data_IF_568358174498
#
_entry.id   IF_568358174498
#
_cell.length_a   1.000
_cell.length_b   1.000
_cell.length_c   1.000
_cell.angle_alpha   90.00
_cell.angle_beta   90.00
_cell.angle_gamma   90.00
#
_symmetry.space_group_name_H-M   'P 1'
#
loop_
_entity.id
_entity.type
_entity.pdbx_description
1 polymer ?
#
# COMPACT_ATOMS: atom_id res chain seq x y z
N UNK A 1 7.85 21.86 -17.55
CA UNK A 1 7.46 22.12 -19.12
C UNK A 1 7.52 23.74 -19.18
N UNK A 2 7.42 23.49 -20.60
CA UNK A 2 7.72 25.07 -21.56
C UNK A 2 6.17 25.69 -21.31
N UNK A 3 5.54 27.29 -21.69
CA UNK A 3 4.31 27.71 -21.93
C UNK A 3 3.75 26.71 -22.88
N UNK A 4 4.05 26.82 -24.03
CA UNK A 4 2.75 25.88 -25.16
C UNK A 4 2.91 24.39 -24.82
N UNK A 5 3.71 23.56 -23.91
CA UNK A 5 3.11 22.77 -23.52
C UNK A 5 1.98 22.49 -22.68
N UNK A 6 2.43 23.16 -21.64
CA UNK A 6 1.10 23.58 -20.64
C UNK A 6 0.24 23.98 -21.31
N UNK A 7 -0.30 24.74 -21.98
CA UNK A 7 -1.66 24.58 -22.62
C UNK A 7 -2.06 23.58 -23.63
N UNK A 8 -0.98 22.74 -24.09
CA UNK A 8 -1.45 22.31 -24.71
C UNK A 8 -2.55 20.89 -24.09
N UNK A 9 -1.25 20.46 -22.80
CA UNK A 9 -1.33 19.65 -22.01
C UNK A 9 -2.42 19.42 -21.24
N UNK A 10 -2.61 20.81 -20.37
CA UNK A 10 -3.75 21.57 -19.76
C UNK A 10 -5.44 21.39 -20.35
N UNK A 11 -5.28 21.24 -21.88
CA UNK A 11 -6.59 21.61 -22.66
C UNK A 11 -7.31 20.08 -22.56
N UNK A 12 -6.52 18.83 -22.60
CA UNK A 12 -6.96 17.87 -22.64
C UNK A 12 -6.95 17.03 -20.73
N UNK A 13 -8.36 16.26 -20.90
CA UNK A 13 -8.33 14.81 -19.59
C UNK A 13 -8.75 13.81 -19.69
N UNK A 14 -8.68 12.99 -18.95
CA UNK A 14 -8.53 11.63 -18.62
C UNK A 14 -9.81 11.10 -19.26
N UNK A 15 -11.20 11.55 -19.23
CA UNK A 15 -12.25 11.31 -19.28
C UNK A 15 -12.83 11.14 -20.67
N UNK A 16 -12.40 11.96 -21.23
CA UNK A 16 -13.07 12.72 -22.80
C UNK A 16 -11.84 12.85 -23.56
N UNK A 17 -12.08 12.41 -24.75
CA UNK A 17 -11.61 12.40 -26.23
C UNK A 17 -11.62 13.50 -27.02
N UNK A 18 -10.45 14.49 -27.19
CA UNK A 18 -10.47 15.79 -27.91
C UNK A 18 -10.15 15.36 -29.13
N UNK A 19 -10.53 15.74 -30.46
CA UNK A 19 -10.09 15.71 -31.71
C UNK A 19 -9.08 16.80 -32.29
N UNK A 20 -8.69 16.39 -33.04
CA UNK A 20 -7.17 17.25 -33.31
C UNK A 20 -8.04 19.05 -33.85
N UNK A 21 -8.86 18.64 -34.27
CA UNK A 21 -9.80 20.20 -34.42
C UNK A 21 -10.30 21.23 -33.52
N UNK A 22 -10.74 20.13 -32.80
CA UNK A 22 -11.04 20.97 -30.98
C UNK A 22 -10.15 21.68 -30.58
N UNK A 23 -9.26 20.82 -30.38
CA UNK A 23 -8.16 20.98 -29.34
C UNK A 23 -7.60 21.95 -30.15
N UNK A 24 -6.84 22.58 -31.87
CA UNK A 24 -6.71 23.50 -32.21
C UNK A 24 -7.06 24.63 -32.32
N UNK A 25 -8.93 24.85 -31.69
CA UNK A 25 -9.65 25.47 -31.97
C UNK A 25 -9.64 26.70 -30.67
N UNK A 26 -9.68 25.16 -29.39
CA UNK A 26 -9.47 25.93 -28.03
C UNK A 26 -7.89 26.38 -27.73
N UNK A 27 -7.05 26.01 -28.55
CA UNK A 27 -6.00 26.63 -28.57
C UNK A 27 -5.71 27.90 -28.89
N UNK A 28 -6.16 28.05 -29.94
CA UNK A 28 -6.99 29.26 -30.96
C UNK A 28 -7.52 29.93 -30.12
N UNK A 29 -8.72 30.17 -29.11
CA UNK A 29 -10.30 30.78 -28.64
C UNK A 29 -8.91 31.53 -27.80
N UNK A 30 -8.81 30.34 -26.72
CA UNK A 30 -8.60 30.59 -24.97
C UNK A 30 -7.03 30.85 -24.63
N UNK A 31 -6.08 30.82 -25.73
CA UNK A 31 -4.56 31.07 -25.64
C UNK A 31 -3.84 31.89 -26.73
N UNK A 32 -4.87 32.07 -27.75
CA UNK A 32 -4.67 33.00 -28.70
C UNK A 32 -3.07 32.03 -29.68
N UNK A 33 -3.33 30.98 -30.03
CA UNK A 33 -2.31 30.10 -30.26
C UNK A 33 -2.66 29.57 -31.87
N UNK A 34 -2.08 29.89 -33.09
CA UNK A 34 -2.86 29.55 -34.08
C UNK A 34 -1.62 28.16 -34.41
N UNK A 35 -1.35 27.23 -33.79
CA UNK A 35 -0.57 25.94 -34.41
C UNK A 35 -0.94 25.60 -35.43
N UNK A 36 -0.13 25.10 -36.64
CA UNK A 36 -0.35 24.02 -37.86
C UNK A 36 -0.19 22.84 -37.32
N UNK A 37 -1.04 22.01 -37.69
CA UNK A 37 -1.11 20.36 -37.13
C UNK A 37 0.39 19.88 -37.08
N UNK A 38 1.23 20.08 -37.85
CA UNK A 38 2.81 19.59 -37.44
C UNK A 38 3.41 20.03 -36.13
N UNK A 39 2.68 21.60 -35.97
CA UNK A 39 3.82 21.85 -34.98
C UNK A 39 2.78 21.43 -33.69
N UNK A 40 1.25 21.52 -33.71
CA UNK A 40 0.61 20.46 -32.59
C UNK A 40 1.59 19.16 -31.92
N UNK A 41 1.17 18.58 -33.32
CA UNK A 41 2.12 16.95 -33.01
C UNK A 41 3.26 16.80 -32.74
N UNK A 42 4.12 18.07 -33.00
CA UNK A 42 5.45 18.23 -32.12
C UNK A 42 5.08 18.24 -30.33
N UNK A 43 4.89 19.12 -30.31
CA UNK A 43 4.59 19.99 -28.60
C UNK A 43 3.80 18.67 -28.29
N UNK A 44 2.71 17.64 -28.72
CA UNK A 44 2.60 16.20 -27.88
C UNK A 44 3.50 15.27 -28.03
N UNK A 45 4.91 15.20 -28.85
CA UNK A 45 5.64 14.15 -28.33
C UNK A 45 6.62 15.05 -27.31
N UNK A 46 7.06 16.34 -27.36
CA UNK A 46 7.45 17.02 -26.39
C UNK A 46 6.85 16.69 -24.84
N UNK A 47 5.21 16.72 -25.23
CA UNK A 47 4.92 16.40 -23.64
C UNK A 47 5.02 14.97 -23.22
N UNK A 48 4.79 13.99 -24.38
CA UNK A 48 5.01 12.38 -23.88
C UNK A 48 6.51 11.73 -23.41
N UNK A 49 7.50 13.37 -24.12
CA UNK A 49 8.91 12.61 -23.65
C UNK A 49 8.96 12.82 -22.20
N UNK A 50 8.37 14.31 -21.81
CA UNK A 50 8.33 14.68 -20.07
C UNK A 50 7.55 13.54 -19.70
N UNK A 51 6.85 12.95 -19.92
CA UNK A 51 6.07 11.58 -18.99
C UNK A 51 6.98 10.49 -18.98
N UNK A 52 8.08 10.20 -20.06
CA UNK A 52 9.40 9.30 -19.97
C UNK A 52 10.13 9.58 -18.53
N UNK A 53 10.51 11.11 -19.14
CA UNK A 53 11.29 11.58 -17.74
C UNK A 53 10.77 12.03 -16.51
N UNK A 54 9.54 11.50 -16.26
CA UNK A 54 9.14 11.35 -14.79
C UNK A 54 8.25 12.70 -14.60
N UNK A 55 8.32 13.33 -15.25
CA UNK A 55 7.83 15.02 -15.32
C UNK A 55 6.39 14.87 -15.26
N UNK A 56 5.88 14.68 -15.79
CA UNK A 56 4.69 14.26 -15.90
C UNK A 56 3.70 13.33 -15.57
N UNK A 57 2.51 13.31 -14.72
CA UNK A 57 2.16 11.63 -13.72
C UNK A 57 0.69 11.24 -15.00
N UNK A 58 0.53 11.97 -16.18
CA UNK A 58 -0.03 11.54 -17.28
C UNK A 58 0.49 11.34 -18.78
N UNK A 59 0.13 10.20 -19.36
CA UNK A 59 1.13 10.34 -21.05
C UNK A 59 -0.62 10.66 -21.74
N UNK A 60 0.21 11.49 -23.02
CA UNK A 60 -0.70 11.65 -23.92
C UNK A 60 -0.81 10.74 -25.14
N UNK A 61 -2.15 10.26 -24.79
CA UNK A 61 -2.11 8.77 -25.82
C UNK A 61 -3.40 9.34 -27.05
N UNK A 62 -2.80 8.76 -28.33
CA UNK A 62 -3.82 8.97 -29.38
C UNK A 62 -4.68 7.86 -29.67
N UNK A 63 -6.04 7.83 -30.60
CA UNK A 63 -6.62 6.62 -31.03
C UNK A 63 -7.31 7.38 -32.30
N UNK A 64 -8.12 6.54 -33.22
CA UNK A 64 -8.96 7.04 -34.15
C UNK A 64 -10.00 8.31 -33.60
N UNK A 65 -10.07 8.28 -32.11
CA UNK A 65 -10.85 8.94 -31.09
C UNK A 65 -10.37 10.48 -30.70
N UNK A 66 -8.92 10.61 -30.99
CA UNK A 66 -8.38 11.92 -30.91
C UNK A 66 -7.50 11.92 -30.20
N UNK A 67 -7.33 12.81 -28.64
CA UNK A 67 -6.26 12.46 -27.81
C UNK A 67 -7.09 12.55 -26.75
N UNK A 68 -6.25 11.67 -25.35
CA UNK A 68 -6.92 12.47 -24.17
C UNK A 68 -5.39 11.74 -23.12
N UNK A 69 -5.50 12.20 -22.06
CA UNK A 69 -4.53 12.03 -20.53
C UNK A 69 -4.74 10.70 -20.16
N UNK A 70 -4.00 9.67 -19.75
CA UNK A 70 -3.82 8.37 -19.34
C UNK A 70 -2.53 8.32 -18.34
N UNK A 71 -3.28 8.08 -17.05
CA UNK A 71 -2.18 7.07 -16.31
C UNK A 71 -2.94 5.98 -15.75
N UNK A 72 -3.59 5.19 -16.95
CA UNK A 72 -4.29 3.64 -16.83
C UNK A 72 -3.14 2.81 -17.99
N UNK A 73 -2.34 1.84 -17.15
CA UNK A 73 -1.35 1.35 -17.47
C UNK A 73 -1.78 0.20 -18.73
N UNK A 74 -2.82 -0.30 -18.72
CA UNK A 74 -3.40 -1.24 -19.74
C UNK A 74 -3.47 -0.23 -21.30
N UNK A 75 -4.55 0.88 -21.21
CA UNK A 75 -4.25 1.98 -22.47
C UNK A 75 -3.47 2.02 -22.59
N UNK A 76 -1.88 2.54 -21.88
CA UNK A 76 -0.85 2.97 -22.11
C UNK A 76 0.14 1.71 -22.78
N UNK A 77 -0.10 0.82 -22.11
CA UNK A 77 0.19 -0.64 -23.25
C UNK A 77 0.21 -0.82 -24.38
N UNK A 78 -1.42 -0.53 -24.67
CA UNK A 78 -1.94 -0.70 -25.87
C UNK A 78 -1.64 0.17 -26.80
N UNK A 79 -1.83 1.62 -26.65
CA UNK A 79 -1.01 2.71 -27.55
C UNK A 79 0.39 2.59 -27.73
N UNK A 80 1.10 2.07 -26.87
CA UNK A 80 2.54 1.65 -27.42
C UNK A 80 2.73 0.46 -27.67
N UNK A 81 2.21 -0.57 -28.13
CA UNK A 81 2.25 -1.32 -29.44
C UNK A 81 1.27 -1.38 -30.15
N UNK A 82 0.58 -0.57 -30.46
CA UNK A 82 0.70 0.34 -31.61
C UNK A 82 1.11 0.91 -32.64
N UNK A 83 1.55 1.61 -31.67
CA UNK A 83 3.22 2.38 -32.13
C UNK A 83 3.82 1.66 -32.74
N UNK A 84 4.62 0.36 -31.95
CA UNK A 84 5.77 -1.02 -32.64
C UNK A 84 5.32 -1.48 -33.45
N UNK A 85 3.71 -1.70 -33.64
CA UNK A 85 3.36 -2.48 -35.25
C UNK A 85 3.44 -0.95 -36.34
N UNK A 86 3.80 0.01 -35.94
CA UNK A 86 3.22 0.89 -37.45
C UNK A 86 4.52 1.81 -37.90
N UNK A 87 5.64 1.34 -37.62
CA UNK A 87 7.03 1.28 -38.27
C UNK A 87 8.20 1.58 -37.04
N UNK A 88 9.18 1.46 -38.05
CA UNK A 88 11.26 1.54 -36.69
C UNK A 88 11.14 2.54 -36.52
N UNK A 89 10.90 3.75 -36.39
CA UNK A 89 10.98 4.96 -35.84
C UNK A 89 9.99 4.86 -34.41
N UNK A 90 8.66 4.42 -34.60
CA UNK A 90 7.67 4.18 -33.71
C UNK A 90 7.96 3.36 -32.52
N UNK A 91 8.23 2.32 -33.18
CA UNK A 91 8.81 1.33 -32.42
C UNK A 91 9.68 1.86 -31.44
N UNK A 92 11.09 2.61 -31.06
CA UNK A 92 11.73 3.31 -30.40
C UNK A 92 10.57 3.40 -29.21
N UNK A 93 10.03 4.63 -29.59
CA UNK A 93 8.96 5.05 -28.88
C UNK A 93 7.78 4.70 -28.16
N UNK A 94 7.79 3.77 -28.84
CA UNK A 94 6.79 2.63 -28.21
C UNK A 94 7.17 1.83 -27.08
N UNK A 95 8.65 1.63 -27.10
CA UNK A 95 9.67 0.66 -26.17
C UNK A 95 9.85 1.15 -24.93
N UNK A 96 10.11 2.52 -25.20
CA UNK A 96 10.39 3.22 -24.04
C UNK A 96 9.19 4.26 -23.44
N UNK A 97 7.85 3.84 -24.12
CA UNK A 97 6.48 4.10 -23.54
C UNK A 97 6.59 3.21 -22.03
N UNK A 98 6.59 1.88 -22.84
CA UNK A 98 6.36 0.62 -21.97
C UNK A 98 7.56 0.85 -20.79
N UNK A 99 8.24 1.46 -20.79
CA UNK A 99 9.24 0.88 -19.63
C UNK A 99 9.23 2.33 -18.55
N UNK A 100 8.90 3.19 -19.49
CA UNK A 100 8.32 4.24 -18.30
C UNK A 100 6.91 4.12 -17.91
N UNK A 101 6.16 3.63 -18.28
CA UNK A 101 4.99 3.27 -17.86
C UNK A 101 4.85 2.19 -17.03
N UNK A 102 5.82 1.14 -16.96
CA UNK A 102 6.07 0.05 -16.25
C UNK A 102 6.94 0.45 -14.87
N UNK A 103 7.86 1.81 -15.03
CA UNK A 103 8.08 2.34 -13.68
C UNK A 103 6.94 3.45 -13.07
N UNK A 104 6.14 3.61 -13.67
CA UNK A 104 4.95 4.93 -13.32
C UNK A 104 4.15 3.72 -12.36
N UNK A 105 3.84 2.44 -12.83
CA UNK A 105 2.85 1.82 -11.99
C UNK A 105 3.92 1.38 -10.97
N UNK A 106 5.05 0.83 -10.87
CA UNK A 106 5.44 0.79 -9.66
C UNK A 106 5.84 1.47 -8.48
N UNK A 107 5.72 2.86 -8.89
CA UNK A 107 5.70 4.09 -7.68
C UNK A 107 4.72 3.98 -7.43
N UNK A 108 3.61 3.96 -8.10
CA UNK A 108 1.82 4.30 -7.74
C UNK A 108 1.84 3.06 -6.96
N UNK A 109 1.63 1.72 -7.60
CA UNK A 109 1.74 0.70 -6.45
C UNK A 109 2.63 0.82 -4.96
N UNK A 110 3.80 1.43 -5.30
CA UNK A 110 4.42 1.52 -4.16
C UNK A 110 3.88 2.96 -2.80
N UNK A 111 3.33 3.88 -3.68
CA UNK A 111 2.33 4.91 -2.82
C UNK A 111 1.25 4.47 -2.49
N UNK A 112 0.48 3.81 -2.73
CA UNK A 112 -0.91 3.03 -2.12
C UNK A 112 -0.45 1.91 -1.24
N UNK A 113 0.58 0.92 -1.84
CA UNK A 113 0.80 0.24 -0.19
C UNK A 113 1.27 1.28 1.26
N UNK A 114 2.11 1.91 0.79
CA UNK A 114 2.59 2.92 1.88
C UNK A 114 1.21 4.20 2.93
N UNK A 115 0.42 4.32 1.85
CA UNK A 115 -0.70 5.20 1.69
C UNK A 115 -1.39 4.08 2.88
N UNK A 116 -1.47 2.82 2.80
CA UNK A 116 -2.81 1.81 3.44
C UNK A 116 -1.72 1.76 4.89
N UNK A 117 -0.71 1.21 4.90
CA UNK A 117 0.43 0.96 6.07
C UNK A 117 0.30 2.14 7.17
N UNK A 118 0.34 3.27 6.58
CA UNK A 118 0.35 4.92 7.24
C UNK A 118 -1.46 4.74 8.23
N UNK A 119 -2.17 4.52 7.21
CA UNK A 119 -3.84 4.32 7.70
C UNK A 119 -3.98 3.44 8.29
N UNK A 120 -3.62 2.48 8.80
CA UNK A 120 -3.37 0.88 9.84
C UNK A 120 -2.50 1.40 10.60
N UNK A 121 -1.33 2.08 10.28
CA UNK A 121 -1.23 2.53 12.31
C UNK A 121 -1.56 3.53 12.72
N UNK A 122 -2.35 4.95 11.87
CA UNK A 122 -3.28 6.03 12.68
C UNK A 122 -4.34 5.38 13.01
N UNK A 123 -5.02 4.31 12.41
CA UNK A 123 -6.39 3.78 13.02
C UNK A 123 -6.05 2.80 14.43
N UNK A 124 -4.62 2.05 14.11
CA UNK A 124 -4.16 1.55 15.49
C UNK A 124 -4.03 2.19 16.79
N UNK A 125 -3.16 3.15 16.54
CA UNK A 125 -2.98 4.64 17.35
C UNK A 125 -4.30 4.75 17.51
N UNK A 126 -5.26 5.60 16.92
CA UNK A 126 -6.45 5.81 17.90
C UNK A 126 -7.35 5.13 18.48
N UNK A 127 -6.81 3.83 17.82
CA UNK A 127 -7.73 2.66 18.95
C UNK A 127 -7.61 2.29 20.04
N UNK A 128 -5.97 2.27 20.37
CA UNK A 128 -5.67 2.46 21.77
C UNK A 128 -5.96 3.08 22.52
N UNK A 129 -5.50 4.52 22.16
CA UNK A 129 -5.90 5.78 22.93
C UNK A 129 -7.33 5.84 23.06
N UNK A 130 -8.16 5.53 22.36
CA UNK A 130 -9.27 5.32 23.00
C UNK A 130 -10.27 4.29 24.54
N UNK A 131 -9.17 3.34 23.92
CA UNK A 131 -9.01 1.69 24.93
C UNK A 131 -8.92 2.23 26.10
N UNK A 132 -7.26 3.26 26.22
CA UNK A 132 -7.37 3.93 26.93
C UNK A 132 -7.89 5.05 27.86
N UNK A 133 -8.47 5.69 27.50
CA UNK A 133 -9.44 7.01 27.74
C UNK A 133 -10.69 6.43 28.32
N UNK A 134 -11.21 5.02 28.06
CA UNK A 134 -12.21 4.36 28.38
C UNK A 134 -11.95 3.33 30.01
N UNK A 135 -10.49 3.57 30.18
CA UNK A 135 -10.21 2.95 31.24
C UNK A 135 -9.97 1.24 30.77
N UNK A 136 -10.26 0.91 30.05
CA UNK A 136 -10.30 -0.64 29.68
C UNK A 136 -8.93 -1.18 30.31
N UNK A 137 -8.31 -0.87 30.04
CA UNK A 137 -7.10 -1.61 31.14
C UNK A 137 -6.62 -1.75 32.14
N UNK A 138 -6.64 -2.35 33.29
CA UNK A 138 -5.22 -2.55 33.85
C UNK A 138 -4.23 -1.50 34.41
N UNK A 139 -3.87 -1.09 35.55
CA UNK A 139 -2.35 -0.57 35.51
C UNK A 139 -1.26 -1.22 34.82
N UNK A 140 -0.89 -2.79 35.00
CA UNK A 140 0.19 -3.29 34.74
C UNK A 140 -0.50 -3.80 33.12
N UNK A 141 -1.73 -3.79 32.56
CA UNK A 141 -1.12 -3.52 30.78
C UNK A 141 -0.95 -2.44 30.40
N UNK A 142 -1.70 -1.47 30.87
CA UNK A 142 -0.74 -0.05 30.35
C UNK A 142 0.61 0.55 30.55
N UNK A 143 1.25 0.03 31.75
CA UNK A 143 2.81 -0.65 31.54
C UNK A 143 3.38 -1.37 30.64
N UNK A 144 2.75 -2.40 30.11
CA UNK A 144 3.40 -3.26 28.84
C UNK A 144 2.92 -2.65 27.91
N UNK A 145 2.06 -1.74 27.54
CA UNK A 145 1.02 -0.69 26.30
C UNK A 145 2.67 -0.03 26.64
N UNK A 146 2.98 0.55 27.11
CA UNK A 146 3.90 2.45 27.78
C UNK A 146 5.37 1.19 26.56
N UNK A 147 5.93 0.11 27.46
CA UNK A 147 6.92 -0.29 27.16
C UNK A 147 6.71 -0.72 25.76
N UNK A 148 5.94 -1.25 24.99
CA UNK A 148 5.55 -1.61 23.46
C UNK A 148 6.30 -0.19 22.77
N UNK A 149 5.28 0.78 23.29
CA UNK A 149 5.65 2.06 22.64
C UNK A 149 7.12 2.49 22.28
N UNK A 150 7.88 2.23 23.90
CA UNK A 150 9.56 3.02 24.04
C UNK A 150 10.14 1.88 23.65
N UNK A 151 9.82 0.88 23.13
CA UNK A 151 10.33 -0.48 22.51
C UNK A 151 10.49 0.00 20.50
N UNK A 152 9.83 0.86 20.29
CA UNK A 152 9.47 1.30 18.74
C UNK A 152 8.74 0.24 18.10
N UNK A 153 7.89 -0.35 18.77
CA UNK A 153 7.35 -1.75 18.66
C UNK A 153 5.82 -0.60 17.85
N UNK A 154 5.70 -1.24 16.35
CA UNK A 154 4.52 -0.54 15.33
C UNK A 154 3.34 -0.34 16.07
N UNK A 155 1.90 0.53 15.65
CA UNK A 155 0.95 0.76 16.53
C UNK A 155 -0.10 -0.54 16.34
N UNK A 156 -0.04 -1.10 14.81
CA UNK A 156 -0.48 -2.60 14.83
C UNK A 156 0.13 -3.81 15.69
N UNK A 157 0.83 -3.92 16.08
CA UNK A 157 1.38 -4.74 16.59
C UNK A 157 1.36 -4.48 17.86
N UNK A 158 1.26 -3.28 18.77
CA UNK A 158 0.80 -3.09 19.31
C UNK A 158 -0.84 -3.40 20.10
N UNK A 159 -1.49 -2.88 18.86
CA UNK A 159 -2.99 -3.21 19.29
C UNK A 159 -3.45 -4.95 19.03
N UNK A 160 -2.85 -5.38 18.18
CA UNK A 160 -2.63 -6.86 18.52
C UNK A 160 -2.68 -7.17 19.60
N UNK A 161 -1.85 -6.88 21.22
CA UNK A 161 -1.32 -7.28 21.88
C UNK A 161 -2.02 -6.74 23.17
N UNK A 162 -2.37 -5.20 23.08
CA UNK A 162 -3.13 -4.58 24.00
C UNK A 162 -4.67 -4.77 24.05
N UNK A 163 -5.18 -5.68 24.68
CA UNK A 163 -6.65 -6.35 24.87
C UNK A 163 -6.76 -6.25 26.32
N UNK A 164 -8.19 -5.78 26.32
CA UNK A 164 -8.81 -5.76 28.14
C UNK A 164 -8.37 -7.06 28.59
N UNK A 165 -9.00 -7.97 28.27
CA UNK A 165 -9.21 -9.73 28.28
C UNK A 165 -7.62 -10.70 28.36
N UNK A 166 -7.11 -9.49 27.99
CA UNK A 166 -5.26 -10.49 27.88
C UNK A 166 -4.24 -10.30 28.64
N UNK A 167 -4.34 -11.06 29.79
CA UNK A 167 -3.12 -10.79 30.58
C UNK A 167 -2.06 -10.51 31.29
N UNK A 168 -1.60 -9.12 31.58
CA UNK A 168 -0.25 -8.30 31.36
C UNK A 168 0.47 -10.02 31.20
N UNK A 169 0.78 -10.49 31.94
CA UNK A 169 1.98 -11.25 31.81
C UNK A 169 2.17 -11.47 30.05
N UNK A 170 1.39 -12.25 29.62
CA UNK A 170 0.78 -12.92 28.21
C UNK A 170 1.25 -11.57 27.15
N UNK A 171 0.93 -10.96 27.68
CA UNK A 171 1.49 -8.82 26.74
C UNK A 171 2.73 -8.86 27.14
N UNK A 172 3.32 -8.78 28.18
CA UNK A 172 4.96 -9.19 27.92
C UNK A 172 5.71 -10.54 27.20
N UNK A 173 5.21 -11.24 27.36
CA UNK A 173 5.28 -12.33 26.27
C UNK A 173 5.25 -11.84 24.90
N UNK A 174 4.21 -11.71 24.83
CA UNK A 174 4.19 -11.20 23.46
C UNK A 174 5.35 -10.07 22.84
N UNK A 175 5.43 -8.97 23.65
CA UNK A 175 6.42 -7.82 23.73
C UNK A 175 7.72 -8.50 23.29
N UNK A 176 8.19 -9.47 24.00
CA UNK A 176 9.41 -10.10 23.97
C UNK A 176 9.42 -10.76 22.68
N UNK A 177 8.55 -11.87 22.39
CA UNK A 177 8.88 -12.15 21.07
C UNK A 177 8.74 -11.26 20.05
N UNK A 178 8.31 -10.31 19.49
CA UNK A 178 8.87 -9.65 18.62
C UNK A 178 9.76 -8.85 19.27
N UNK A 179 10.44 -8.20 20.13
CA UNK A 179 12.02 -8.32 20.26
C UNK A 179 12.99 -8.78 19.43
N UNK A 180 12.37 -10.33 20.19
CA UNK A 180 13.46 -11.64 19.30
C UNK A 180 13.26 -11.85 18.38
N UNK A 181 12.42 -10.99 17.47
CA UNK A 181 12.21 -11.02 16.01
C UNK A 181 11.25 -12.23 15.74
N UNK A 182 10.70 -12.89 16.64
CA UNK A 182 9.62 -13.96 16.36
C UNK A 182 8.58 -13.46 15.18
N UNK A 183 7.99 -14.14 14.27
CA UNK A 183 7.18 -13.66 13.68
C UNK A 183 5.32 -13.99 14.02
N UNK A 184 5.10 -12.70 13.48
CA UNK A 184 3.54 -12.15 14.26
C UNK A 184 2.51 -13.21 14.27
N UNK A 185 2.35 -14.30 13.62
CA UNK A 185 1.67 -15.34 13.36
C UNK A 185 1.77 -16.29 14.72
N UNK A 186 3.25 -16.33 14.89
CA UNK A 186 3.93 -17.70 15.59
C UNK A 186 2.99 -16.58 17.34
N UNK A 187 3.66 -15.27 17.85
CA UNK A 187 3.21 -14.55 18.62
C UNK A 187 1.67 -14.74 19.25
N UNK A 188 0.79 -14.75 17.81
CA UNK A 188 -0.77 -14.98 17.83
C UNK A 188 -1.38 -16.39 18.84
N UNK A 189 -0.71 -16.97 18.90
CA UNK A 189 -0.75 -18.56 19.04
C UNK A 189 -0.70 -18.43 20.56
N UNK A 190 0.61 -17.72 20.99
CA UNK A 190 0.38 -17.68 22.62
C UNK A 190 -0.18 -16.52 23.21
N UNK A 191 -0.17 -15.53 22.90
CA UNK A 191 -0.86 -14.22 23.03
C UNK A 191 -2.24 -13.97 22.81
N UNK A 192 -2.91 -15.03 23.34
CA UNK A 192 -4.57 -15.82 23.45
C UNK A 192 -4.74 -15.30 24.73
N UNK A 193 -6.03 -14.98 24.62
CA UNK A 193 -7.07 -14.71 25.94
C UNK A 193 -7.01 -15.80 27.12
N UNK A 194 -7.21 -16.90 25.92
CA UNK A 194 -8.09 -18.48 26.24
C UNK A 194 -7.00 -18.93 26.84
N UNK A 195 -5.95 -18.29 26.97
CA UNK A 195 -4.83 -19.25 27.58
C UNK A 195 -4.56 -19.00 29.12
N UNK A 196 -4.45 -20.08 30.04
CA UNK A 196 -3.04 -19.64 31.34
C UNK A 196 -2.29 -19.09 31.06
N UNK A 197 -1.59 -18.47 31.70
CA UNK A 197 -0.22 -18.06 32.16
C UNK A 197 1.02 -18.75 31.91
N UNK A 198 1.22 -19.93 32.39
CA UNK A 198 1.59 -21.06 32.27
C UNK A 198 1.67 -21.72 30.97
N UNK A 199 0.50 -21.63 30.42
CA UNK A 199 0.33 -22.22 28.71
C UNK A 199 1.06 -21.11 27.80
N UNK A 200 0.50 -20.31 28.24
CA UNK A 200 1.08 -19.19 27.10
C UNK A 200 2.88 -19.33 27.25
N UNK A 201 3.05 -19.29 28.91
CA UNK A 201 4.73 -19.41 28.47
C UNK A 201 5.13 -20.59 28.14
N UNK A 202 4.44 -21.69 28.21
CA UNK A 202 5.23 -23.03 27.65
C UNK A 202 5.22 -22.73 25.97
N UNK A 203 4.36 -22.31 25.22
CA UNK A 203 4.18 -21.97 24.19
C UNK A 203 5.34 -20.89 23.33
N UNK A 204 5.27 -19.97 24.42
CA UNK A 204 6.51 -18.86 23.75
C UNK A 204 7.70 -19.49 24.20
N UNK A 205 8.03 -20.64 25.21
CA UNK A 205 9.40 -21.27 24.64
C UNK A 205 9.43 -21.98 24.08
N UNK A 206 8.20 -22.75 23.73
CA UNK A 206 8.72 -23.78 22.33
C UNK A 206 8.88 -22.69 20.95
N UNK A 207 8.25 -21.67 20.88
CA UNK A 207 8.80 -21.18 19.93
C UNK A 207 10.01 -20.73 19.73
N UNK A 208 10.29 -20.40 20.92
CA UNK A 208 12.13 -19.85 21.04
C UNK A 208 12.86 -20.72 20.22
N UNK A 209 12.32 -21.82 21.02
CA UNK A 209 13.07 -23.38 20.52
C UNK A 209 13.04 -23.54 18.77
N UNK A 210 12.30 -23.29 18.51
CA UNK A 210 12.35 -23.63 16.89
C UNK A 210 10.53 -24.29 16.55
N UNK A 211 10.23 -24.64 17.28
CA UNK A 211 9.21 -25.22 17.51
C UNK A 211 8.07 -24.69 16.17
N UNK A 212 7.74 -25.77 14.76
CA UNK A 212 6.93 -24.77 14.01
C UNK A 212 5.27 -24.39 14.44
N UNK A 213 4.89 -23.72 13.50
CA UNK A 213 3.24 -23.24 13.88
C UNK A 213 2.31 -24.56 13.69
N UNK A 214 2.49 -25.70 13.49
CA UNK A 214 1.60 -26.45 13.11
C UNK A 214 1.73 -27.10 14.96
N UNK A 215 3.45 -27.58 15.20
CA UNK A 215 3.52 -28.11 16.45
C UNK A 215 2.74 -26.78 17.67
N UNK A 216 3.49 -26.02 17.71
CA UNK A 216 2.55 -24.99 18.54
C UNK A 216 1.31 -24.84 18.27
N UNK A 217 0.46 -24.94 17.43
CA UNK A 217 -1.21 -25.09 17.52
C UNK A 217 -1.37 -26.12 17.76
N UNK A 218 -0.52 -27.48 17.57
CA UNK A 218 -1.46 -28.76 18.22
C UNK A 218 -1.03 -28.68 19.53
N UNK A 219 0.20 -28.84 19.97
CA UNK A 219 -0.10 -28.17 21.71
C UNK A 219 -0.76 -27.15 21.89
N UNK A 220 -1.23 -26.24 21.35
CA UNK A 220 -2.04 -25.23 22.12
C UNK A 220 -3.74 -26.00 22.42
N UNK A 221 -4.10 -26.99 21.78
CA UNK A 221 -5.64 -27.26 21.04
C UNK A 221 -5.15 -28.37 22.61
N UNK A 222 -4.46 -29.67 22.78
CA UNK A 222 -4.00 -30.38 23.76
C UNK A 222 -4.02 -29.54 24.88
N UNK A 223 -3.76 -28.42 25.42
CA UNK A 223 -3.79 -27.76 26.15
C UNK A 223 -5.04 -27.18 26.46
N UNK A 224 -5.78 -26.51 25.75
CA UNK A 224 -7.29 -26.03 25.94
C UNK A 224 -8.34 -27.65 26.26
N UNK A 225 -7.62 -28.55 25.41
CA UNK A 225 -8.73 -29.85 25.59
C UNK A 225 -7.90 -30.44 27.21
N UNK A 226 -7.02 -30.25 27.42
CA UNK A 226 -6.60 -30.57 29.31
C UNK A 226 -7.32 -29.63 30.40
N UNK A 227 -7.73 -28.48 29.97
CA UNK A 227 -8.63 -27.54 30.63
C UNK A 227 -9.86 -27.47 30.60
N UNK A 228 -10.16 -27.91 29.93
CA UNK A 228 -11.81 -28.12 29.60
C UNK A 228 -12.41 -29.50 30.51
N UNK A 229 -11.11 -30.57 30.65
CA UNK A 229 -11.58 -31.73 31.54
C UNK A 229 -11.33 -31.79 32.44
N UNK A 230 -10.71 -30.64 33.19
CA UNK A 230 -10.44 -30.22 34.61
C UNK A 230 -11.33 -29.55 35.11
N UNK A 231 -12.05 -28.66 34.48
CA UNK A 231 -13.48 -28.01 34.56
C UNK A 231 -14.76 -28.51 34.62
N UNK A 232 -14.68 -30.00 34.27
CA UNK A 232 -16.29 -30.63 33.69
C UNK A 232 -15.98 -31.76 35.10
N UNK A 233 -14.78 -31.54 36.27
CA UNK A 233 -14.62 -32.21 37.47
C UNK A 233 -15.05 -31.49 38.51
N UNK A 234 -15.07 -31.18 38.21
CA UNK A 234 -15.48 -29.58 39.81
C UNK A 234 -16.65 -29.32 39.86
#
# INVERSE_FOLDING_TARGET
MNEKQQEVYGTMCEETWIIQKDLLNVLKTKYRRDYKSRALRQIIKECRMLYKEDKLPLLIIKSNKGYKLSNDYDEICRFAKELISTGESMKTEGMELLDAAGKHRIVKEKEDILSRCSAVEDYSRDKIEKMIQEEQFSHLQLIEIVKCMTASISYADILMLAKADLHPYIMFLGRKGMLEGMDRQIIRIYADAALTTGNAYKLYHAAANGCSMIELNRMKKEMRDVESKKTDQE
#
